data_IF_171828013968
#
_entry.id   IF_171828013968
#
_cell.length_a   1.000
_cell.length_b   1.000
_cell.length_c   1.000
_cell.angle_alpha   90.00
_cell.angle_beta   90.00
_cell.angle_gamma   90.00
#
_symmetry.space_group_name_H-M   'P 1'
#
loop_
_entity.id
_entity.type
_entity.pdbx_description
1 polymer ?
#
# COMPACT_ATOMS: atom_id res chain seq x y z
N UNK A 1 51.23 18.22 -8.55
CA UNK A 1 50.39 17.34 -7.08
C UNK A 1 50.06 18.47 -7.17
N UNK A 2 48.15 18.23 -7.66
CA UNK A 2 47.32 19.28 -7.11
C UNK A 2 46.58 19.37 -6.39
N UNK A 3 46.34 20.20 -5.08
CA UNK A 3 45.00 19.56 -3.93
C UNK A 3 44.15 19.49 -4.21
N UNK A 4 43.18 18.63 -4.02
CA UNK A 4 41.48 18.88 -4.24
C UNK A 4 41.45 19.36 -2.86
N UNK A 5 40.40 20.39 -3.31
CA UNK A 5 39.60 21.19 -2.52
C UNK A 5 38.58 20.70 -1.86
N UNK A 6 38.02 20.91 -1.25
CA UNK A 6 37.20 20.40 -0.22
C UNK A 6 35.68 20.43 -0.98
N UNK A 7 35.12 18.62 -1.24
CA UNK A 7 33.92 18.29 -1.50
C UNK A 7 32.83 18.73 -0.86
N UNK A 8 32.35 19.61 -1.59
CA UNK A 8 31.04 20.44 -1.41
C UNK A 8 29.75 19.63 -0.97
N UNK A 9 29.10 19.63 0.59
CA UNK A 9 28.19 18.42 0.17
C UNK A 9 26.99 18.27 -0.84
N UNK A 10 26.75 17.38 -1.38
CA UNK A 10 25.64 17.40 -2.27
C UNK A 10 24.80 17.00 -1.54
N UNK A 11 24.15 18.17 -1.30
CA UNK A 11 22.82 18.52 -1.17
C UNK A 11 22.01 16.80 -1.16
N UNK A 12 21.18 16.04 -1.32
CA UNK A 12 20.64 15.12 -1.78
C UNK A 12 19.49 16.20 -2.78
N UNK A 13 18.98 15.96 -3.84
CA UNK A 13 18.13 16.38 -4.52
C UNK A 13 16.80 15.58 -3.93
N UNK A 14 16.29 15.68 -2.83
CA UNK A 14 15.17 14.74 -2.52
C UNK A 14 13.69 15.37 -3.30
N UNK A 15 13.99 14.25 -4.16
CA UNK A 15 12.46 14.29 -5.01
C UNK A 15 11.76 14.16 -4.44
N UNK A 16 10.30 15.24 -4.57
CA UNK A 16 9.55 15.69 -3.85
C UNK A 16 8.49 14.47 -3.91
N UNK A 17 8.77 13.38 -4.65
CA UNK A 17 7.61 12.37 -5.17
C UNK A 17 8.54 10.95 -5.01
N UNK A 18 9.72 11.03 -4.10
CA UNK A 18 10.63 10.00 -3.97
C UNK A 18 10.04 9.92 -2.46
N UNK A 19 9.23 8.79 -1.87
CA UNK A 19 9.36 8.09 -0.69
C UNK A 19 10.41 7.47 0.02
N UNK A 20 11.33 7.29 -0.35
CA UNK A 20 12.32 6.64 -0.14
C UNK A 20 12.52 5.38 0.07
N UNK A 21 11.68 4.53 -0.84
CA UNK A 21 12.00 2.64 -0.90
C UNK A 21 13.35 2.49 -0.70
N UNK A 22 14.39 3.48 -0.67
CA UNK A 22 15.61 2.80 -1.12
C UNK A 22 15.87 1.40 -0.33
N UNK A 23 16.10 0.12 -1.83
CA UNK A 23 15.95 -1.22 -1.56
C UNK A 23 17.25 -1.81 -0.39
N UNK A 24 17.63 -1.24 0.41
CA UNK A 24 18.40 -0.95 1.55
C UNK A 24 17.81 -2.48 2.65
N UNK A 25 17.99 -3.67 2.68
CA UNK A 25 17.14 -4.64 3.47
C UNK A 25 17.46 -4.59 5.14
N UNK A 26 18.59 -3.48 5.17
CA UNK A 26 19.44 -2.91 6.28
C UNK A 26 19.32 -1.97 7.09
N UNK A 27 17.98 -1.23 6.23
CA UNK A 27 17.42 0.31 6.69
C UNK A 27 15.78 -0.19 7.56
N UNK A 28 15.90 0.41 8.42
CA UNK A 28 14.84 0.55 10.05
C UNK A 28 13.89 0.56 9.11
N UNK A 29 12.71 0.28 9.57
CA UNK A 29 11.85 0.47 9.36
C UNK A 29 11.17 2.12 9.67
N UNK A 30 10.23 2.59 8.43
CA UNK A 30 9.84 4.18 8.58
C UNK A 30 9.47 4.13 9.55
N UNK A 31 10.12 5.68 10.38
CA UNK A 31 9.84 5.91 11.31
C UNK A 31 8.37 6.63 11.53
N UNK A 32 7.33 5.76 11.78
CA UNK A 32 6.29 6.21 11.63
C UNK A 32 5.70 7.46 12.61
N UNK A 33 6.80 8.13 13.41
CA UNK A 33 6.19 9.34 14.47
C UNK A 33 7.12 10.80 13.52
N UNK A 34 7.24 10.24 12.35
CA UNK A 34 7.51 11.76 11.53
C UNK A 34 7.50 11.38 10.47
N UNK A 35 6.40 11.56 10.24
CA UNK A 35 6.15 11.65 8.67
C UNK A 35 6.88 12.41 7.09
N UNK A 36 7.41 11.85 6.67
CA UNK A 36 8.79 12.54 5.97
C UNK A 36 7.73 13.40 4.59
N UNK A 37 6.90 13.55 4.42
CA UNK A 37 5.97 14.54 3.74
C UNK A 37 4.85 15.50 5.02
N UNK A 38 4.76 15.98 4.57
CA UNK A 38 3.73 16.97 5.27
C UNK A 38 2.44 16.52 4.55
N UNK A 39 1.42 16.12 5.89
CA UNK A 39 0.50 15.74 5.30
C UNK A 39 -0.96 16.73 4.62
N UNK A 40 -1.31 15.47 3.73
CA UNK A 40 -2.25 16.45 2.91
C UNK A 40 -3.80 16.87 3.22
N UNK A 41 -4.15 17.84 3.09
CA UNK A 41 -5.17 18.24 3.78
C UNK A 41 -6.59 17.17 3.43
N UNK A 42 -6.60 16.76 2.24
CA UNK A 42 -8.21 15.41 2.31
C UNK A 42 -7.26 13.90 2.88
N UNK A 43 -6.23 14.55 3.74
CA UNK A 43 -6.04 12.58 4.44
C UNK A 43 -6.07 13.16 6.18
N UNK A 44 -6.36 14.43 6.42
CA UNK A 44 -6.27 14.75 7.84
C UNK A 44 -8.19 15.48 8.34
N UNK A 45 -8.17 15.47 9.70
CA UNK A 45 -9.47 16.22 10.12
C UNK A 45 -10.60 15.93 9.53
N UNK A 46 -11.45 17.18 9.43
CA UNK A 46 -13.13 17.05 8.74
C UNK A 46 -12.84 16.85 7.15
N UNK A 47 -11.94 16.92 6.54
CA UNK A 47 -11.99 16.48 5.23
C UNK A 47 -11.95 15.01 4.99
N UNK A 48 -10.90 13.81 5.64
CA UNK A 48 -10.80 12.80 6.08
C UNK A 48 -12.32 12.62 6.50
N UNK A 49 -12.65 13.19 7.48
CA UNK A 49 -13.81 12.68 8.13
C UNK A 49 -15.32 12.59 7.39
N UNK A 50 -15.53 13.80 6.36
CA UNK A 50 -15.87 13.86 5.55
C UNK A 50 -16.15 12.99 4.40
N UNK A 51 -14.85 12.81 3.85
CA UNK A 51 -14.63 11.72 2.80
C UNK A 51 -15.20 10.43 2.91
N UNK A 52 -14.83 9.76 3.90
CA UNK A 52 -15.57 8.74 4.48
C UNK A 52 -16.41 7.91 5.42
N UNK A 53 -17.50 9.42 5.59
CA UNK A 53 -18.55 9.11 5.85
C UNK A 53 -19.29 9.12 4.48
N UNK A 54 -18.79 9.88 3.48
CA UNK A 54 -19.75 9.82 2.12
C UNK A 54 -19.21 8.37 1.49
N UNK A 55 -17.87 8.21 1.38
CA UNK A 55 -17.53 6.74 0.74
C UNK A 55 -18.37 5.40 1.88
N UNK A 56 -18.88 5.88 2.95
CA UNK A 56 -19.90 4.48 3.26
C UNK A 56 -21.01 4.57 2.81
N UNK A 57 -21.95 5.94 3.39
CA UNK A 57 -23.22 6.14 2.50
C UNK A 57 -23.41 6.11 1.16
N UNK A 58 -22.40 6.38 0.42
CA UNK A 58 -22.43 6.02 -1.47
C UNK A 58 -21.15 5.29 -1.75
N UNK A 59 -20.80 3.81 -1.86
CA UNK A 59 -20.56 2.89 -1.46
C UNK A 59 -19.96 2.87 -3.68
N UNK A 60 -18.97 3.47 -3.69
CA UNK A 60 -18.71 2.74 -5.39
C UNK A 60 -18.32 1.50 -5.39
N UNK A 61 -18.53 0.80 -7.32
CA UNK A 61 -18.64 -0.55 -7.49
C UNK A 61 -17.02 -0.29 -7.51
N UNK A 62 -17.09 -1.35 -6.16
CA UNK A 62 -15.30 -1.87 -6.06
C UNK A 62 -14.59 -2.88 -7.33
N UNK A 63 -15.82 -3.64 -8.08
CA UNK A 63 -15.78 -4.51 -8.63
C UNK A 63 -15.50 -4.01 -10.15
N UNK A 64 -16.35 -2.67 -10.36
CA UNK A 64 -15.77 -2.11 -11.46
C UNK A 64 -14.77 -1.08 -11.45
N UNK A 65 -14.09 -0.71 -10.07
CA UNK A 65 -13.17 0.14 -10.01
C UNK A 65 -12.01 -0.68 -10.05
N UNK A 66 -11.57 -1.68 -9.53
CA UNK A 66 -10.44 -2.10 -9.17
C UNK A 66 -10.75 -3.57 -10.37
N UNK A 67 -11.57 -4.53 -10.46
CA UNK A 67 -11.25 -5.61 -11.04
C UNK A 67 -11.03 -6.70 -10.23
N UNK A 68 -10.87 -7.81 -11.43
CA UNK A 68 -10.53 -8.94 -10.56
C UNK A 68 -8.86 -8.86 -10.31
N UNK A 69 -8.28 -9.31 -8.78
CA UNK A 69 -7.30 -9.62 -8.69
C UNK A 69 -6.28 -10.30 -9.22
N UNK A 70 -5.24 -9.87 -9.92
CA UNK A 70 -4.55 -11.35 -10.47
C UNK A 70 -3.64 -11.60 -9.92
N UNK A 71 -3.24 -12.82 -9.69
CA UNK A 71 -2.62 -13.54 -8.58
C UNK A 71 -1.03 -13.12 -8.96
N UNK A 72 -0.71 -12.80 -8.06
CA UNK A 72 0.79 -12.02 -8.12
C UNK A 72 2.35 -13.06 -8.16
N UNK A 73 2.85 -12.70 -9.48
CA UNK A 73 3.96 -13.18 -9.80
C UNK A 73 5.50 -13.18 -9.38
N UNK A 74 5.67 -13.80 -8.12
CA UNK A 74 6.79 -13.55 -7.32
C UNK A 74 7.59 -12.74 -8.16
N UNK A 75 8.39 -14.26 -9.43
CA UNK A 75 9.67 -13.43 -10.19
C UNK A 75 9.01 -12.24 -11.43
N UNK A 76 8.30 -11.96 -11.38
CA UNK A 76 8.14 -10.41 -12.04
C UNK A 76 7.75 -9.29 -11.07
N UNK A 77 7.78 -9.38 -9.90
CA UNK A 77 7.97 -8.52 -9.12
C UNK A 77 9.67 -8.21 -8.12
N UNK A 78 9.98 -9.24 -7.72
CA UNK A 78 11.36 -9.29 -7.28
C UNK A 78 12.62 -9.16 -8.88
N UNK A 79 12.36 -9.81 -9.98
CA UNK A 79 13.02 -9.76 -10.80
C UNK A 79 13.86 -11.26 -10.24
N UNK A 80 13.64 -12.26 -9.76
CA UNK A 80 14.45 -13.40 -9.05
C UNK A 80 13.82 -14.93 -9.17
N UNK A 81 14.33 -15.57 -9.59
CA UNK A 81 14.01 -17.10 -9.75
C UNK A 81 14.26 -17.64 -8.11
N UNK A 82 13.27 -17.87 -7.80
CA UNK A 82 13.51 -18.80 -6.15
C UNK A 82 12.58 -19.83 -6.21
N UNK A 83 13.37 -20.88 -5.34
CA UNK A 83 12.51 -22.22 -5.56
C UNK A 83 10.99 -22.03 -4.70
N UNK A 84 11.44 -20.83 -3.64
CA UNK A 84 10.57 -20.42 -2.86
C UNK A 84 9.11 -19.94 -3.44
N UNK A 85 9.48 -19.45 -4.50
CA UNK A 85 8.09 -18.36 -5.08
C UNK A 85 7.16 -19.57 -5.31
N UNK A 86 8.04 -20.93 -5.88
CA UNK A 86 6.97 -22.19 -6.44
C UNK A 86 6.76 -23.53 -5.51
N UNK A 87 7.15 -23.41 -4.45
CA UNK A 87 6.77 -24.63 -3.63
C UNK A 87 5.84 -23.70 -2.69
N UNK A 88 4.70 -24.44 -2.31
CA UNK A 88 3.47 -23.77 -2.06
C UNK A 88 3.08 -25.21 -0.92
N UNK A 89 2.72 -24.91 0.11
CA UNK A 89 1.70 -25.74 1.59
C UNK A 89 0.32 -25.45 1.69
N UNK A 90 -0.37 -26.14 2.22
CA UNK A 90 -1.76 -25.74 2.25
C UNK A 90 -2.26 -24.50 2.61
N UNK A 91 -1.41 -23.71 2.86
CA UNK A 91 -1.59 -22.03 2.46
C UNK A 91 -2.12 -21.64 1.17
N UNK A 92 -1.50 -22.40 0.39
CA UNK A 92 -2.01 -22.20 -0.92
C UNK A 92 -3.31 -22.54 -1.78
N UNK A 93 -4.48 -23.65 -0.45
CA UNK A 93 -5.53 -24.25 -1.20
C UNK A 93 -6.25 -23.69 -0.15
N UNK A 94 -6.94 -22.90 -1.25
CA UNK A 94 -8.68 -22.19 -0.36
C UNK A 94 -9.98 -23.33 -0.87
N UNK A 95 -10.63 -23.55 0.25
CA UNK A 95 -11.82 -24.33 -0.60
C UNK A 95 -13.12 -22.91 -0.77
N UNK A 96 -12.49 -22.11 -0.27
CA UNK A 96 -14.02 -20.99 -0.67
C UNK A 96 -13.42 -20.37 -1.55
N UNK A 97 -14.62 -19.83 -2.42
CA UNK A 97 -14.53 -18.88 -3.69
C UNK A 97 -13.45 -17.33 -3.03
N UNK A 98 -13.12 -16.39 -4.21
CA UNK A 98 -12.22 -15.52 -3.78
C UNK A 98 -12.89 -14.36 -3.17
N UNK A 99 -14.04 -14.24 -3.85
CA UNK A 99 -15.25 -13.34 -3.18
C UNK A 99 -16.70 -13.48 -2.92
N UNK A 100 -17.41 -12.91 -2.08
CA UNK A 100 -18.38 -13.22 -1.41
C UNK A 100 -19.67 -13.70 -2.66
N UNK A 101 -19.71 -12.60 -3.35
CA UNK A 101 -20.93 -12.87 -4.48
C UNK A 101 -21.20 -14.49 -4.96
N UNK A 102 -20.02 -15.35 -4.38
CA UNK A 102 -20.41 -17.21 -4.95
C UNK A 102 -21.12 -17.26 -3.71
N UNK A 103 -21.64 -16.56 -2.73
CA UNK A 103 -22.79 -17.33 -1.83
C UNK A 103 -23.65 -16.08 -1.50
N UNK A 104 -24.70 -16.12 -1.97
CA UNK A 104 -26.01 -14.86 -1.06
C UNK A 104 -25.93 -15.23 0.05
N UNK A 105 -25.68 -14.46 0.96
CA UNK A 105 -26.14 -14.01 2.37
C UNK A 105 -25.18 -13.80 3.17
N UNK A 106 -24.52 -13.07 3.61
CA UNK A 106 -24.07 -12.78 4.54
C UNK A 106 -23.63 -10.66 4.84
N UNK A 107 -24.84 -10.28 5.41
CA UNK A 107 -24.46 -8.96 5.24
C UNK A 107 -23.73 -8.53 6.60
N UNK A 108 -23.03 -7.27 6.28
CA UNK A 108 -22.43 -6.54 7.48
C UNK A 108 -23.20 -6.11 8.54
N UNK A 109 -22.26 -6.85 9.80
CA UNK A 109 -22.85 -6.07 11.13
C UNK A 109 -21.91 -4.65 11.64
N UNK A 110 -21.83 -3.59 10.33
CA UNK A 110 -21.06 -2.31 11.51
C UNK A 110 -21.98 -1.46 10.81
N UNK A 111 -23.27 -1.21 11.10
CA UNK A 111 -23.95 -0.04 10.93
C UNK A 111 -23.12 1.52 12.24
N UNK A 112 -22.44 2.22 11.80
CA UNK A 112 -22.69 3.83 12.27
C UNK A 112 -23.58 4.32 12.65
N UNK A 113 -23.83 4.56 13.93
CA UNK A 113 -24.56 4.60 14.93
C UNK A 113 -24.84 6.20 14.67
N UNK A 114 -25.97 6.89 13.68
CA UNK A 114 -26.71 7.89 13.41
C UNK A 114 -26.62 8.30 14.88
N UNK A 115 -25.94 9.94 14.99
CA UNK A 115 -26.73 10.75 15.94
C UNK A 115 -27.61 11.64 15.43
#
# INVERSE_FOLDING_TARGET
>A
MTPQGPKRPKIPSIDPDNYGMDLNSDDSTDDESNPRKAIPAWASGAQLSQAVIHQYYKPPNVDALFGVIKSPKLENIFYKNKPRYFKRTSSAVWNSPPFPGAKVGLGLPYSLKKF
#
